data_IF_821973869303
#
_entry.id   IF_821973869303
#
_cell.length_a   1.000
_cell.length_b   1.000
_cell.length_c   1.000
_cell.angle_alpha   90.00
_cell.angle_beta   90.00
_cell.angle_gamma   90.00
#
_symmetry.space_group_name_H-M   'P 1'
#
loop_
_entity.id
_entity.type
_entity.pdbx_description
1 polymer ?
#
# COMPACT_ATOMS: atom_id res chain seq x y z
N UNK A 1 1.82 6.82 24.53
CA UNK A 1 1.86 6.67 23.28
C UNK A 1 0.53 6.51 22.87
N UNK A 2 -0.45 7.02 22.19
CA UNK A 2 -1.74 6.85 21.59
C UNK A 2 -1.46 6.62 20.54
N UNK A 3 -1.78 5.72 20.00
CA UNK A 3 -2.37 5.29 18.26
C UNK A 3 -3.46 6.19 17.56
N UNK A 4 -3.44 6.51 16.64
CA UNK A 4 -4.85 6.54 15.91
C UNK A 4 -6.00 7.77 16.87
N UNK A 5 -4.77 8.27 17.29
CA UNK A 5 -5.69 9.55 18.21
C UNK A 5 -7.31 10.27 17.70
N UNK A 6 -7.05 9.94 16.36
CA UNK A 6 -8.30 11.14 16.01
C UNK A 6 -9.89 10.23 16.20
N UNK A 7 -9.47 8.78 17.21
CA UNK A 7 -10.36 7.84 17.13
C UNK A 7 -11.02 8.02 18.48
N UNK A 8 -10.35 8.83 19.11
CA UNK A 8 -10.89 9.11 20.83
C UNK A 8 -12.06 10.01 20.59
N UNK A 9 -13.15 9.79 21.56
CA UNK A 9 -14.35 10.37 21.73
C UNK A 9 -13.88 12.18 21.59
N UNK A 10 -14.44 13.59 21.80
CA UNK A 10 -14.57 14.13 22.52
C UNK A 10 -14.84 14.38 23.72
N UNK A 11 -15.39 14.03 24.86
CA UNK A 11 -15.28 13.56 25.82
C UNK A 11 -13.42 13.19 26.66
N UNK A 12 -13.13 12.03 25.81
CA UNK A 12 -11.87 11.50 25.65
C UNK A 12 -10.72 12.79 25.62
N UNK A 13 -10.86 13.72 24.26
CA UNK A 13 -9.96 14.51 24.26
C UNK A 13 -10.32 15.71 25.59
N UNK A 14 -10.86 15.90 25.48
CA UNK A 14 -11.34 17.27 27.05
C UNK A 14 -10.38 16.77 28.39
N UNK A 15 -10.47 15.03 28.93
CA UNK A 15 -10.14 14.80 29.83
C UNK A 15 -8.90 14.49 29.87
N UNK A 16 -8.05 14.58 28.34
CA UNK A 16 -6.37 14.71 28.26
C UNK A 16 -6.41 16.11 28.43
N UNK A 17 -7.02 17.49 28.16
CA UNK A 17 -6.45 18.42 28.19
C UNK A 17 -5.28 18.73 29.50
N UNK A 18 -6.18 18.22 30.49
CA UNK A 18 -5.63 19.29 31.64
C UNK A 18 -4.39 18.18 32.09
N UNK A 19 -4.42 17.43 31.78
CA UNK A 19 -3.23 16.75 31.66
C UNK A 19 -1.74 17.23 30.71
N UNK A 20 -2.39 17.62 29.79
CA UNK A 20 -1.77 18.08 28.81
C UNK A 20 -1.05 20.36 28.92
N UNK A 21 -2.02 20.37 29.73
CA UNK A 21 -1.49 21.59 29.90
C UNK A 21 -0.75 22.08 31.31
N UNK A 22 -0.73 20.79 31.98
CA UNK A 22 0.77 20.49 32.87
C UNK A 22 0.39 19.22 33.35
N UNK A 23 1.47 18.69 32.54
CA UNK A 23 1.83 17.09 32.09
C UNK A 23 2.86 16.72 33.51
N UNK A 24 2.97 15.65 34.17
CA UNK A 24 3.97 15.26 35.18
C UNK A 24 5.18 15.50 34.32
N UNK A 25 6.54 16.00 35.45
CA UNK A 25 7.65 16.18 34.90
C UNK A 25 8.39 14.42 34.11
N UNK A 26 7.72 13.49 34.19
CA UNK A 26 8.28 12.16 33.90
C UNK A 26 7.14 11.96 33.00
N UNK A 27 6.51 12.38 32.63
CA UNK A 27 5.29 12.25 31.27
C UNK A 27 5.61 12.85 29.85
N UNK A 28 5.64 11.79 29.17
CA UNK A 28 5.66 12.93 27.64
C UNK A 28 4.16 11.86 26.72
N UNK A 29 3.73 12.47 26.13
CA UNK A 29 2.52 12.40 25.05
C UNK A 29 3.31 12.18 23.94
N UNK A 30 2.84 11.00 23.40
CA UNK A 30 3.07 11.15 21.75
C UNK A 30 1.92 10.41 21.02
N UNK A 31 1.11 11.09 20.33
CA UNK A 31 0.35 11.17 19.69
C UNK A 31 0.01 10.88 18.12
N UNK A 32 -0.07 9.71 17.80
CA UNK A 32 -0.15 9.18 15.98
C UNK A 32 -1.66 9.51 15.41
N UNK A 33 -1.59 9.67 14.00
CA UNK A 33 -3.06 9.43 13.66
C UNK A 33 -2.05 9.75 11.97
N UNK A 34 -3.50 9.21 11.34
CA UNK A 34 -3.65 9.40 9.56
C UNK A 34 -4.22 10.46 9.22
N UNK A 35 -5.09 11.45 10.55
CA UNK A 35 -6.70 11.90 9.78
C UNK A 35 -6.26 13.14 11.02
N UNK A 36 -5.40 14.35 10.71
CA UNK A 36 -4.70 15.30 11.80
C UNK A 36 -5.84 16.40 11.81
N UNK A 37 -6.91 16.41 10.65
CA UNK A 37 -8.24 17.34 10.55
C UNK A 37 -9.23 16.51 11.96
N UNK A 38 -9.20 15.74 11.70
CA UNK A 38 -10.44 14.99 13.23
C UNK A 38 -9.56 15.48 14.88
N UNK A 39 -8.32 15.70 14.65
CA UNK A 39 -7.33 16.05 16.19
C UNK A 39 -8.20 17.63 16.21
N UNK A 40 -8.84 17.65 17.68
CA UNK A 40 -9.26 19.19 17.70
C UNK A 40 -7.73 20.28 18.42
N UNK A 41 -7.70 21.52 17.82
CA UNK A 41 -7.06 22.47 17.69
C UNK A 41 -6.45 22.83 19.05
N UNK A 42 -7.09 21.92 20.00
CA UNK A 42 -6.75 22.63 21.39
C UNK A 42 -5.59 21.82 21.69
N UNK A 43 -6.01 20.36 21.09
CA UNK A 43 -4.30 19.51 21.41
C UNK A 43 -3.55 19.69 20.25
N UNK A 44 -3.93 19.70 19.36
CA UNK A 44 -2.89 20.13 18.42
C UNK A 44 -1.90 21.24 18.54
N UNK A 45 -2.55 22.67 19.17
CA UNK A 45 -1.55 23.63 19.85
C UNK A 45 -0.98 23.63 20.99
N UNK A 46 -0.90 22.30 21.53
CA UNK A 46 -0.12 21.81 22.65
C UNK A 46 1.18 21.05 22.26
N UNK A 47 1.12 20.52 20.92
CA UNK A 47 2.26 19.78 20.40
C UNK A 47 2.86 20.19 19.41
N UNK A 48 4.05 19.46 19.47
CA UNK A 48 5.06 19.52 18.06
C UNK A 48 4.61 18.49 17.45
N UNK A 49 4.23 18.96 15.77
CA UNK A 49 3.99 17.95 14.82
C UNK A 49 5.46 17.74 14.19
N UNK A 50 5.11 16.08 13.49
CA UNK A 50 6.43 15.61 13.00
C UNK A 50 5.59 14.75 11.96
N UNK A 51 5.43 15.55 10.89
CA UNK A 51 5.18 14.69 9.58
C UNK A 51 5.98 13.41 8.94
N UNK A 52 4.98 12.26 8.81
CA UNK A 52 6.11 11.20 8.52
C UNK A 52 5.65 10.88 7.20
N UNK A 53 6.61 11.01 6.02
CA UNK A 53 6.44 10.09 4.52
C UNK A 53 6.59 9.10 4.34
N UNK A 54 5.85 8.71 3.17
CA UNK A 54 5.96 7.20 2.56
C UNK A 54 7.69 7.29 2.21
N UNK A 55 7.69 5.76 2.33
CA UNK A 55 9.23 5.50 2.09
C UNK A 55 9.13 5.71 0.22
N UNK A 56 10.29 6.07 -0.09
CA UNK A 56 10.95 5.62 -1.88
C UNK A 56 10.60 4.16 -2.34
N UNK A 57 10.13 4.00 -3.48
CA UNK A 57 10.13 2.67 -4.11
C UNK A 57 11.56 1.98 -3.92
N UNK A 58 12.93 2.87 -4.18
CA UNK A 58 13.73 2.31 -4.00
C UNK A 58 14.30 2.02 -2.54
N UNK A 59 14.14 3.30 -1.71
CA UNK A 59 14.53 2.62 -0.42
C UNK A 59 13.79 1.64 0.51
N UNK A 60 12.58 1.57 -0.11
CA UNK A 60 11.47 0.37 0.01
C UNK A 60 12.28 -1.22 -0.47
N UNK A 61 12.56 -0.95 -1.74
CA UNK A 61 13.47 -2.29 -2.71
C UNK A 61 14.74 -2.81 -2.06
N UNK A 62 15.73 -1.98 -1.57
CA UNK A 62 16.44 -2.25 -0.82
C UNK A 62 16.76 -2.58 0.50
N UNK A 63 15.18 -2.30 1.03
CA UNK A 63 14.89 -2.61 2.82
C UNK A 63 14.25 -4.04 2.28
N UNK A 64 13.78 -4.66 1.66
CA UNK A 64 12.76 -5.65 1.20
C UNK A 64 13.96 -6.72 0.97
N UNK A 65 14.97 -6.30 -0.03
CA UNK A 65 16.45 -7.03 -0.54
C UNK A 65 17.45 -7.54 1.10
N UNK A 66 17.42 -6.67 1.88
CA UNK A 66 18.10 -6.65 2.80
C UNK A 66 17.56 -7.75 3.67
N UNK A 67 16.04 -7.78 4.08
CA UNK A 67 15.21 -9.21 4.90
C UNK A 67 14.75 -10.17 4.05
N UNK A 68 14.95 -9.98 3.20
CA UNK A 68 14.74 -11.28 2.35
C UNK A 68 15.98 -12.06 2.00
N UNK A 69 17.19 -11.94 2.04
CA UNK A 69 18.84 -12.35 2.16
C UNK A 69 19.08 -12.77 3.74
N UNK A 70 18.41 -11.91 4.97
CA UNK A 70 18.26 -12.36 6.03
C UNK A 70 17.50 -13.67 6.27
N UNK A 71 16.63 -13.54 6.05
CA UNK A 71 15.83 -14.93 5.62
C UNK A 71 15.79 -15.92 5.32
N UNK A 72 17.15 -16.06 4.35
CA UNK A 72 17.49 -16.64 3.71
C UNK A 72 17.21 -17.17 1.72
N UNK A 73 15.93 -16.05 1.50
CA UNK A 73 15.15 -15.72 0.35
C UNK A 73 15.88 -15.13 -0.79
N UNK A 74 15.84 -15.67 -1.95
CA UNK A 74 16.27 -15.19 -3.44
C UNK A 74 15.28 -14.94 -4.24
N UNK A 75 15.07 -13.48 -4.37
CA UNK A 75 13.88 -13.37 -5.27
C UNK A 75 14.98 -12.50 -6.62
N UNK A 76 13.76 -13.42 -7.74
CA UNK A 76 14.22 -13.12 -9.17
C UNK A 76 14.63 -12.04 -9.56
N UNK A 77 14.37 -11.52 -10.98
CA UNK A 77 14.35 -10.82 -11.86
C UNK A 77 13.86 -9.21 -10.92
N UNK A 78 13.01 -8.91 -11.37
CA UNK A 78 12.29 -7.67 -10.54
C UNK A 78 11.14 -7.80 -9.45
N UNK A 79 11.35 -8.91 -9.23
CA UNK A 79 10.30 -9.70 -7.99
C UNK A 79 10.46 -8.46 -7.01
N UNK A 80 11.48 -7.84 -6.19
CA UNK A 80 11.09 -6.63 -5.17
C UNK A 80 10.43 -5.66 -5.42
N UNK A 81 11.20 -5.41 -6.91
CA UNK A 81 10.70 -3.62 -6.89
C UNK A 81 9.31 -3.76 -7.40
N UNK A 82 8.70 -4.77 -8.32
CA UNK A 82 7.15 -5.15 -7.88
C UNK A 82 6.72 -5.40 -6.62
N UNK A 83 6.94 -6.16 -5.33
CA UNK A 83 6.29 -5.69 -4.45
C UNK A 83 6.44 -4.27 -3.64
N UNK A 84 8.01 -3.76 -4.35
CA UNK A 84 8.02 -2.76 -3.11
C UNK A 84 6.91 -1.38 -4.31
N UNK A 85 6.65 -1.49 -4.85
CA UNK A 85 5.89 -1.17 -6.03
C UNK A 85 4.40 -1.01 -5.90
N UNK A 86 3.66 -2.08 -5.36
CA UNK A 86 2.71 -2.16 -4.77
C UNK A 86 2.13 -1.92 -3.60
N UNK A 87 3.40 -1.98 -3.13
CA UNK A 87 3.00 -1.13 -1.45
C UNK A 87 2.82 0.21 -1.20
N UNK A 88 2.90 0.73 -2.45
CA UNK A 88 2.94 2.48 -2.26
C UNK A 88 3.37 3.21 -1.57
N UNK A 89 5.40 2.75 -1.01
CA UNK A 89 5.58 3.09 0.49
C UNK A 89 5.11 2.79 1.54
N UNK A 90 4.53 1.89 1.64
CA UNK A 90 4.00 1.15 3.13
C UNK A 90 5.30 0.28 3.88
N UNK A 91 5.87 0.41 4.28
CA UNK A 91 6.78 -0.95 4.49
C UNK A 91 6.13 -2.08 5.42
N UNK A 92 4.80 -2.16 6.35
CA UNK A 92 3.85 -3.12 6.57
C UNK A 92 3.33 -3.85 5.47
N UNK A 93 2.53 -3.04 4.77
CA UNK A 93 1.89 -3.88 3.28
C UNK A 93 2.93 -4.32 2.67
N UNK A 94 4.24 -3.82 2.20
CA UNK A 94 5.62 -4.71 1.63
C UNK A 94 5.79 -5.79 1.86
N UNK A 95 6.06 -5.96 3.42
CA UNK A 95 6.66 -7.10 4.21
C UNK A 95 5.29 -7.97 3.94
N UNK A 96 4.09 -7.73 4.43
CA UNK A 96 2.51 -8.58 4.33
C UNK A 96 2.94 -9.42 3.25
N UNK A 97 2.88 -8.88 1.75
CA UNK A 97 3.04 -9.02 0.35
C UNK A 97 4.26 -9.65 0.16
N UNK A 98 5.08 -9.53 0.71
CA UNK A 98 6.34 -10.50 1.05
C UNK A 98 6.29 -11.80 1.53
N UNK A 99 5.69 -11.66 2.60
CA UNK A 99 5.09 -12.66 3.41
C UNK A 99 4.25 -13.72 2.79
N UNK A 100 3.28 -13.51 2.02
CA UNK A 100 2.46 -14.28 1.21
C UNK A 100 3.23 -14.53 0.14
N UNK A 101 4.12 -14.44 -0.57
CA UNK A 101 5.09 -14.69 -1.95
C UNK A 101 5.57 -15.69 -1.20
N UNK A 102 6.14 -15.88 -0.38
CA UNK A 102 6.93 -17.19 0.60
C UNK A 102 6.03 -18.18 0.65
N UNK A 103 5.04 -17.47 1.15
CA UNK A 103 3.87 -18.67 1.79
C UNK A 103 3.14 -19.71 0.33
N UNK A 104 2.93 -18.39 -0.37
CA UNK A 104 2.48 -19.09 -1.69
C UNK A 104 3.40 -19.73 -2.58
N UNK A 105 4.80 -19.43 -2.62
CA UNK A 105 5.80 -20.50 -3.22
C UNK A 105 6.44 -21.51 -2.18
N UNK A 106 5.26 -22.23 -1.36
CA UNK A 106 5.72 -23.15 -0.55
C UNK A 106 7.49 -23.30 0.25
N UNK A 107 7.68 -21.98 0.65
CA UNK A 107 9.13 -21.94 1.31
C UNK A 107 10.02 -22.44 0.45
N UNK A 108 9.90 -22.75 -1.09
CA UNK A 108 11.29 -22.50 -1.72
C UNK A 108 12.15 -21.61 -1.87
N UNK A 109 13.16 -21.60 -1.46
CA UNK A 109 14.26 -20.54 -1.35
C UNK A 109 14.51 -19.22 -2.41
N UNK A 110 14.09 -19.85 -3.25
CA UNK A 110 13.60 -19.23 -4.79
C UNK A 110 12.77 -18.68 -5.03
N UNK A 111 12.17 -17.00 -5.80
CA UNK A 111 11.24 -17.27 -6.09
C UNK A 111 11.18 -16.36 -7.44
N UNK A 112 10.52 -16.82 -8.36
CA UNK A 112 10.55 -16.17 -9.34
C UNK A 112 9.63 -15.13 -9.67
N UNK A 113 9.67 -14.50 -10.67
CA UNK A 113 9.15 -12.82 -10.94
C UNK A 113 7.68 -13.12 -11.17
N UNK A 114 7.78 -14.33 -12.20
CA UNK A 114 6.35 -14.88 -12.52
C UNK A 114 4.84 -15.03 -11.41
N UNK A 115 6.08 -15.89 -10.36
CA UNK A 115 5.00 -16.11 -8.93
C UNK A 115 4.61 -14.56 -8.40
N UNK A 116 5.24 -14.04 -8.37
CA UNK A 116 4.96 -12.16 -7.55
C UNK A 116 4.22 -11.45 -7.95
N UNK A 117 3.73 -12.01 -10.12
CA UNK A 117 2.99 -11.21 -10.62
C UNK A 117 1.67 -12.27 -10.43
N UNK A 118 1.82 -12.95 -10.43
CA UNK A 118 0.43 -13.58 -10.09
C UNK A 118 -0.03 -13.56 -8.75
N UNK A 119 0.95 -13.79 -8.01
CA UNK A 119 0.17 -12.69 -6.70
C UNK A 119 -0.56 -11.74 -5.97
N UNK A 120 0.33 -10.30 -7.39
CA UNK A 120 0.00 -9.39 -7.45
C UNK A 120 -1.42 -9.02 -8.11
N UNK A 121 -1.66 -9.92 -8.85
CA UNK A 121 -3.09 -10.15 -10.44
C UNK A 121 -1.74 -9.49 -11.31
N UNK A 122 -1.00 -9.33 -11.43
CA UNK A 122 -0.63 -8.28 -12.78
C UNK A 122 -0.66 -9.28 -13.76
N UNK A 123 -0.49 -10.76 -13.87
CA UNK A 123 -0.44 -11.55 -14.90
C UNK A 123 -2.09 -11.23 -15.71
N UNK A 124 -2.82 -10.70 -15.42
CA UNK A 124 -4.03 -10.77 -16.28
C UNK A 124 -4.12 -9.32 -17.31
N UNK A 125 -2.85 -8.21 -17.16
CA UNK A 125 -3.35 -7.16 -18.05
C UNK A 125 -2.82 -7.45 -19.21
N UNK A 126 -2.10 -8.24 -20.39
CA UNK A 126 -2.00 -8.61 -21.09
C UNK A 126 -3.20 -9.60 -21.54
N UNK A 127 -3.89 -10.04 -20.97
CA UNK A 127 -5.32 -10.99 -21.19
C UNK A 127 -6.48 -9.81 -21.36
N UNK A 128 -6.41 -9.28 -20.47
CA UNK A 128 -7.45 -7.68 -20.46
C UNK A 128 -7.15 -7.07 -21.62
N UNK A 129 -5.71 -6.98 -21.92
CA UNK A 129 -5.91 -5.74 -23.19
C UNK A 129 -6.14 -6.90 -24.42
N UNK A 130 -5.68 -7.85 -24.80
CA UNK A 130 -5.93 -8.62 -25.52
C UNK A 130 -7.67 -8.94 -26.00
N UNK A 131 -8.54 -8.94 -24.59
CA UNK A 131 -9.62 -9.22 -24.10
C UNK A 131 -10.43 -8.33 -25.23
N UNK A 132 -9.96 -6.70 -24.73
CA UNK A 132 -10.25 -5.46 -24.98
C UNK A 132 -10.42 -5.29 -26.75
N UNK A 133 -9.22 -5.49 -27.29
CA UNK A 133 -9.11 -5.52 -28.55
C UNK A 133 -9.91 -6.23 -29.21
N UNK A 134 -9.85 -7.52 -28.71
CA UNK A 134 -11.10 -8.41 -29.14
C UNK A 134 -12.21 -8.09 -29.38
N UNK A 135 -12.70 -7.58 -28.32
CA UNK A 135 -14.38 -6.75 -28.24
C UNK A 135 -14.29 -5.60 -29.04
N UNK A 136 -13.02 -4.95 -28.97
CA UNK A 136 -12.88 -3.35 -30.56
C UNK A 136 -13.04 -4.22 -31.73
N UNK A 137 -12.13 -5.10 -31.60
CA UNK A 137 -12.65 -5.63 -33.44
C UNK A 137 -13.58 -6.45 -33.73
N UNK A 138 -14.55 -6.82 -32.80
CA UNK A 138 -15.90 -7.29 -33.20
C UNK A 138 -16.89 -6.23 -33.06
N UNK A 139 -16.81 -5.26 -32.42
CA UNK A 139 -17.92 -4.15 -32.44
C UNK A 139 -17.66 -3.27 -33.71
N UNK A 140 -16.42 -3.19 -34.46
CA UNK A 140 -16.01 -3.02 -35.93
C UNK A 140 -16.54 -3.77 -36.91
N UNK A 141 -16.19 -5.03 -36.56
CA UNK A 141 -17.51 -6.10 -37.53
C UNK A 141 -18.40 -5.87 -37.62
N UNK A 142 -19.39 -5.40 -36.52
CA UNK A 142 -20.84 -5.57 -35.99
C UNK A 142 -21.03 -4.01 -36.70
N UNK A 143 -20.28 -3.25 -36.82
CA UNK A 143 -20.84 -1.71 -37.31
C UNK A 143 -20.40 -1.51 -38.83
N UNK A 144 -19.85 -2.39 -38.95
CA UNK A 144 -19.21 -2.60 -40.57
C UNK A 144 -20.55 -3.37 -41.36
N UNK A 145 -20.68 -4.12 -40.41
CA UNK A 145 -22.39 -5.45 -41.31
C UNK A 145 -23.31 -4.27 -41.21
N UNK A 146 -23.88 -3.63 -40.10
CA UNK A 146 -24.55 -2.60 -40.10
C UNK A 146 -24.63 -1.63 -41.52
N UNK A 147 -23.94 -1.12 -41.43
CA UNK A 147 -23.47 0.24 -42.25
C UNK A 147 -23.80 0.01 -43.93
N UNK A 148 -23.01 -1.51 -43.74
CA UNK A 148 -23.48 -2.22 -45.29
C UNK A 148 -24.89 -2.66 -45.24
N UNK A 149 -25.83 -3.25 -44.58
CA UNK A 149 -27.67 -3.77 -44.82
C UNK A 149 -27.76 -2.26 -45.14
N UNK A 150 -27.68 -1.03 -45.11
CA UNK A 150 -28.81 0.22 -45.26
C UNK A 150 -28.54 0.74 -46.26
N UNK A 151 -27.35 0.29 -47.44
CA UNK A 151 -26.97 0.64 -48.38
C UNK A 151 -27.53 -0.01 -49.64
N UNK A 152 -28.56 -1.05 -49.35
CA UNK A 152 -29.54 -1.51 -50.30
C UNK A 152 -30.95 -1.30 -50.16
#
# INVERSE_FOLDING_TARGET
IIDEVHMLSKAAFNALLKTLEEPPAHVKFIFATTEIRKVPITILSRCIRFDLNRVSQDELAKHLEHIAKNEGYEFKGNSIRLIAGASEGSVRDSLSIMDRVISFNNFENVIEEEKVLEILGMNNKTGICNLYEKMLRQTYLVNSFLNNSYLR
#
